data_IF_774222079241
#
_entry.id   IF_774222079241
#
_cell.length_a   1.000
_cell.length_b   1.000
_cell.length_c   1.000
_cell.angle_alpha   90.00
_cell.angle_beta   90.00
_cell.angle_gamma   90.00
#
_symmetry.space_group_name_H-M   'P 1'
#
loop_
_entity.id
_entity.type
_entity.pdbx_description
1 polymer ?
#
# COMPACT_ATOMS: atom_id res chain seq x y z
N UNK A 1 1.74 -28.92 -3.11
CA UNK A 1 2.01 -27.36 -2.61
C UNK A 1 1.23 -26.69 -2.94
N UNK A 2 0.87 -25.55 -2.84
CA UNK A 2 -0.33 -24.76 -3.01
C UNK A 2 0.62 -23.49 -3.67
N UNK A 3 0.96 -23.02 -5.34
CA UNK A 3 1.56 -22.38 -5.35
C UNK A 3 1.10 -20.84 -5.16
N UNK A 4 2.27 -19.97 -4.72
CA UNK A 4 1.26 -18.24 -4.75
C UNK A 4 0.91 -17.73 -5.78
N UNK A 5 -0.38 -17.32 -5.68
CA UNK A 5 -1.01 -16.05 -6.88
C UNK A 5 0.15 -15.69 -7.58
N UNK A 6 -0.55 -15.58 -8.89
CA UNK A 6 0.43 -14.80 -10.01
C UNK A 6 -0.27 -13.70 -10.29
N UNK A 7 -1.40 -13.28 -9.95
CA UNK A 7 -2.30 -12.18 -10.38
C UNK A 7 -3.29 -11.73 -9.33
N UNK A 8 -3.56 -10.47 -9.56
CA UNK A 8 -4.47 -9.81 -8.15
C UNK A 8 -5.23 -9.16 -8.62
N UNK A 9 -6.62 -9.02 -8.37
CA UNK A 9 -7.41 -8.04 -8.79
C UNK A 9 -7.71 -6.81 -8.29
N UNK A 10 -7.43 -5.53 -9.16
CA UNK A 10 -7.79 -4.23 -8.55
C UNK A 10 -8.91 -3.44 -9.40
N UNK A 11 -9.83 -2.91 -8.49
CA UNK A 11 -10.49 -2.43 -8.93
C UNK A 11 -10.22 -0.50 -8.88
N UNK A 12 -10.04 -0.04 -9.83
CA UNK A 12 -9.99 1.70 -10.46
C UNK A 12 -11.63 2.15 -10.12
N UNK A 13 -11.61 3.47 -9.44
CA UNK A 13 -12.78 4.30 -9.13
C UNK A 13 -13.09 5.05 -10.74
N UNK A 14 -14.50 4.70 -11.30
CA UNK A 14 -14.23 5.20 -12.44
C UNK A 14 -15.45 6.57 -12.13
N UNK A 15 -15.75 7.30 -11.53
CA UNK A 15 -16.39 8.15 -11.33
C UNK A 15 -15.56 9.46 -10.50
N UNK A 16 -16.03 10.62 -9.90
CA UNK A 16 -15.73 11.30 -9.03
C UNK A 16 -15.88 11.14 -7.40
N UNK A 17 -16.15 10.10 -7.85
CA UNK A 17 -16.63 9.25 -5.82
C UNK A 17 -17.09 7.74 -6.30
N UNK A 18 -16.56 7.30 -5.19
CA UNK A 18 -17.09 5.52 -5.42
C UNK A 18 -17.73 4.99 -3.69
N UNK A 19 -18.52 4.45 -3.95
CA UNK A 19 -19.64 4.47 -2.46
C UNK A 19 -19.03 3.31 -2.00
N UNK A 20 -18.93 3.63 -0.45
CA UNK A 20 -18.48 1.98 0.14
C UNK A 20 -19.56 1.93 1.17
N UNK A 21 -19.92 0.64 1.15
CA UNK A 21 -20.88 -0.41 1.98
C UNK A 21 -20.41 -0.86 2.83
N UNK A 22 -20.67 -0.89 4.14
CA UNK A 22 -20.06 -2.49 5.02
C UNK A 22 -20.69 -3.69 4.77
N UNK A 23 -21.55 -3.92 4.08
CA UNK A 23 -22.59 -5.07 3.67
C UNK A 23 -23.47 -4.41 1.98
N UNK A 24 -23.63 -5.20 0.60
CA UNK A 24 -24.22 -4.93 -0.26
C UNK A 24 -25.54 -3.86 0.67
N UNK A 25 -26.00 -3.26 -0.04
CA UNK A 25 -26.66 -2.15 0.08
C UNK A 25 -27.03 -0.78 1.69
N UNK A 26 -25.94 -1.46 2.71
CA UNK A 26 -25.77 -0.94 3.48
C UNK A 26 -24.44 0.27 3.83
N UNK A 27 -24.93 1.42 3.55
CA UNK A 27 -23.77 2.42 3.37
C UNK A 27 -23.11 2.29 5.20
N UNK A 28 -21.41 2.62 4.83
CA UNK A 28 -20.68 2.18 5.74
C UNK A 28 -20.63 3.90 6.47
N UNK A 29 -21.05 4.16 7.51
CA UNK A 29 -20.68 4.88 8.27
C UNK A 29 -19.45 5.07 9.33
N UNK A 30 -18.98 6.19 9.40
CA UNK A 30 -19.68 7.54 9.32
C UNK A 30 -18.87 8.04 7.86
N UNK A 31 -18.50 7.04 6.58
CA UNK A 31 -17.79 7.67 5.77
C UNK A 31 -18.70 7.08 4.56
N UNK A 32 -19.78 7.01 4.07
CA UNK A 32 -20.38 6.87 3.15
C UNK A 32 -19.45 6.44 1.44
N UNK A 33 -18.40 7.15 1.51
CA UNK A 33 -17.77 7.70 0.28
C UNK A 33 -16.22 8.26 0.14
N UNK A 34 -15.51 7.77 -1.37
CA UNK A 34 -14.32 7.95 -1.01
C UNK A 34 -14.87 9.37 -2.37
N UNK A 35 -14.07 10.58 -2.53
CA UNK A 35 -13.93 11.45 -3.69
C UNK A 35 -12.83 10.67 -4.70
N UNK A 36 -12.52 10.91 -6.11
CA UNK A 36 -11.78 10.55 -6.69
C UNK A 36 -11.74 11.90 -7.56
N UNK A 37 -10.23 12.14 -7.97
CA UNK A 37 -9.41 11.93 -7.06
C UNK A 37 -9.59 11.81 -5.83
N UNK A 38 -8.34 11.24 -5.10
CA UNK A 38 -8.27 11.79 -3.68
C UNK A 38 -7.68 13.33 -3.50
N UNK A 39 -7.48 13.91 -2.03
CA UNK A 39 -7.01 15.01 -1.90
C UNK A 39 -5.93 15.39 -2.19
N UNK A 40 -5.20 14.58 -2.10
CA UNK A 40 -3.53 14.37 -2.99
C UNK A 40 -3.55 14.10 -4.77
N UNK A 41 -5.03 13.97 -5.01
CA UNK A 41 -4.86 14.19 -6.33
C UNK A 41 -4.36 12.72 -7.22
N UNK A 42 -4.24 11.80 -6.17
CA UNK A 42 -4.45 10.23 -6.40
C UNK A 42 -5.37 9.75 -6.73
N UNK A 43 -4.91 8.66 -7.92
CA UNK A 43 -6.51 8.21 -8.40
C UNK A 43 -6.85 7.00 -7.03
N UNK A 44 -8.43 6.72 -6.74
CA UNK A 44 -8.97 5.88 -5.91
C UNK A 44 -8.82 4.04 -6.21
N UNK A 45 -7.83 3.41 -5.76
CA UNK A 45 -8.06 2.24 -6.10
C UNK A 45 -8.41 1.39 -5.25
N UNK A 46 -8.87 -0.24 -5.46
CA UNK A 46 -9.05 -0.99 -4.17
C UNK A 46 -8.06 -2.32 -4.58
N UNK A 47 -7.52 -2.91 -3.56
CA UNK A 47 -7.27 -4.48 -3.60
C UNK A 47 -8.55 -5.22 -3.82
N UNK A 48 -9.21 -6.08 -4.63
CA UNK A 48 -10.32 -7.25 -4.99
C UNK A 48 -10.09 -8.05 -3.58
N UNK A 49 -10.75 -8.70 -2.99
CA UNK A 49 -10.67 -10.04 -2.16
C UNK A 49 -11.95 -10.59 -2.68
N UNK A 50 -12.95 -10.15 -2.76
CA UNK A 50 -13.83 -11.24 -3.22
C UNK A 50 -14.97 -10.69 -4.43
N UNK A 51 -14.91 -11.50 -5.40
CA UNK A 51 -16.12 -10.88 -6.36
C UNK A 51 -17.47 -11.80 -6.53
N UNK A 52 -18.33 -10.58 -6.20
CA UNK A 52 -20.10 -11.22 -5.92
C UNK A 52 -20.50 -10.36 -6.97
N UNK A 53 -20.89 -10.51 -8.51
CA UNK A 53 -21.71 -10.02 -9.41
C UNK A 53 -21.79 -8.56 -9.00
N UNK A 54 -22.60 -7.79 -8.78
CA UNK A 54 -22.80 -6.56 -8.62
C UNK A 54 -21.68 -6.01 -7.80
N UNK A 55 -21.63 -6.57 -6.64
CA UNK A 55 -20.55 -5.84 -5.66
C UNK A 55 -18.72 -6.66 -5.51
N UNK A 56 -17.98 -5.85 -5.27
CA UNK A 56 -17.03 -6.32 -4.62
C UNK A 56 -16.81 -6.25 -3.68
N UNK A 57 -15.86 -7.33 -2.74
CA UNK A 57 -14.99 -6.71 -1.36
C UNK A 57 -13.85 -6.61 -1.58
N UNK A 58 -13.78 -5.34 -0.71
CA UNK A 58 -12.35 -4.66 -1.20
C UNK A 58 -11.61 -4.16 -0.22
N UNK A 59 -10.46 -4.21 -0.23
CA UNK A 59 -9.38 -3.61 1.18
C UNK A 59 -9.60 -2.01 0.64
N UNK A 60 -9.62 -1.04 1.55
CA UNK A 60 -9.81 0.16 1.03
C UNK A 60 -8.37 0.97 2.65
N UNK A 61 -8.03 1.95 1.92
CA UNK A 61 -6.91 2.84 1.68
C UNK A 61 -7.78 3.82 3.07
N UNK A 62 -7.64 3.42 4.61
CA UNK A 62 -8.60 4.05 5.26
C UNK A 62 -8.10 3.74 6.90
N UNK A 63 -7.95 4.50 7.45
CA UNK A 63 -8.30 3.94 9.30
C UNK A 63 -9.76 3.35 9.59
N UNK A 64 -9.58 2.32 10.56
CA UNK A 64 -8.61 1.39 10.82
C UNK A 64 -8.04 0.64 9.86
N UNK A 65 -6.53 0.34 10.01
CA UNK A 65 -5.99 -0.61 9.20
C UNK A 65 -6.35 -1.90 9.47
N UNK A 66 -6.22 -2.13 7.62
CA UNK A 66 -6.75 -3.51 7.33
C UNK A 66 -8.30 -3.24 7.39
N UNK A 67 -8.88 -2.43 6.69
CA UNK A 67 -10.67 -2.06 6.95
C UNK A 67 -11.03 -2.56 5.35
N UNK A 68 -12.20 -3.71 5.58
CA UNK A 68 -12.82 -4.36 4.01
C UNK A 68 -14.35 -3.86 4.05
N UNK A 69 -14.50 -3.15 2.74
CA UNK A 69 -16.03 -3.02 2.87
C UNK A 69 -16.16 -3.49 1.37
N UNK A 70 -17.48 -2.62 0.95
CA UNK A 70 -17.87 -3.46 -0.17
C UNK A 70 -17.94 -1.90 -1.36
N UNK A 71 -17.83 -2.71 -2.21
CA UNK A 71 -18.17 -1.47 -3.52
C UNK A 71 -19.10 -1.84 -4.45
N UNK A 72 -19.70 -0.90 -5.28
CA UNK A 72 -20.61 -1.72 -6.27
C UNK A 72 -19.80 -1.63 -7.49
N UNK A 73 -20.23 -2.75 -8.17
CA UNK A 73 -19.03 -2.83 -9.24
C UNK A 73 -19.28 -1.79 -10.53
N UNK A 74 -20.24 -1.24 -10.50
CA UNK A 74 -20.56 -0.66 -11.76
C UNK A 74 -19.95 0.65 -11.30
N UNK A 75 -19.12 0.51 -10.44
CA UNK A 75 -18.94 2.32 -10.11
C UNK A 75 -16.73 1.80 -9.90
N UNK A 76 -16.51 1.10 -10.98
CA UNK A 76 -15.42 1.24 -10.68
C UNK A 76 -15.36 -0.21 -12.16
N UNK A 77 -13.57 0.10 -12.35
CA UNK A 77 -13.00 -0.95 -13.46
C UNK A 77 -11.56 -1.83 -12.82
N UNK A 78 -12.47 -2.90 -13.11
CA UNK A 78 -11.58 -3.78 -12.81
C UNK A 78 -10.11 -4.16 -14.34
N UNK A 79 -8.73 -4.31 -13.40
CA UNK A 79 -7.87 -4.76 -13.72
C UNK A 79 -7.30 -5.96 -12.59
N UNK A 80 -5.61 -6.37 -13.66
CA UNK A 80 -5.27 -7.43 -12.77
C UNK A 80 -3.98 -6.88 -12.14
N UNK A 81 -2.79 -6.97 -11.12
CA UNK A 81 -1.91 -6.52 -11.00
C UNK A 81 -1.07 -8.22 -11.26
N UNK A 82 0.50 -8.47 -11.13
CA UNK A 82 0.78 -9.75 -11.29
C UNK A 82 1.77 -9.83 -10.23
N UNK A 83 2.04 -8.77 -8.65
CA UNK A 83 3.00 -9.19 -8.02
C UNK A 83 2.38 -8.60 -6.87
N UNK A 84 3.65 -9.29 -5.82
CA UNK A 84 3.46 -8.86 -4.61
C UNK A 84 4.63 -8.14 -4.20
N UNK A 85 4.06 -7.64 -2.82
CA UNK A 85 5.18 -7.35 -1.95
C UNK A 85 5.65 -7.64 -0.80
N UNK A 86 5.95 -8.36 0.00
CA UNK A 86 6.55 -8.10 1.31
C UNK A 86 7.41 -7.94 1.99
N UNK A 87 7.07 -7.23 3.11
CA UNK A 87 8.02 -6.28 4.15
C UNK A 87 8.04 -7.61 5.50
N UNK A 88 9.48 -7.96 5.68
CA UNK A 88 9.52 -8.75 6.99
C UNK A 88 10.20 -7.58 8.12
N UNK A 89 9.79 -7.19 9.01
CA UNK A 89 10.04 -6.12 9.72
C UNK A 89 11.24 -6.54 10.46
N UNK A 90 11.35 -7.80 11.12
CA UNK A 90 12.21 -8.16 11.62
C UNK A 90 13.70 -8.60 11.22
N UNK A 91 13.79 -8.95 9.87
CA UNK A 91 14.31 -9.29 8.96
C UNK A 91 15.28 -7.97 8.21
N UNK A 92 14.12 -6.91 8.57
CA UNK A 92 14.60 -5.07 7.61
C UNK A 92 14.88 -5.69 5.94
N UNK A 93 13.75 -6.28 5.82
CA UNK A 93 14.11 -7.17 4.01
C UNK A 93 12.74 -6.45 3.41
N UNK A 94 12.52 -5.84 1.93
CA UNK A 94 11.80 -6.23 1.42
C UNK A 94 12.05 -7.11 0.54
N UNK A 95 11.42 -8.45 -0.35
CA UNK A 95 11.19 -8.70 -1.31
C UNK A 95 9.53 -8.75 -2.57
N UNK A 96 10.04 -8.04 -3.45
CA UNK A 96 8.73 -8.54 -4.31
C UNK A 96 9.17 -10.11 -5.05
N UNK A 97 7.47 -10.46 -5.65
CA UNK A 97 7.42 -11.65 -5.45
C UNK A 97 6.66 -11.59 -7.13
N UNK A 98 7.08 -12.79 -7.67
CA UNK A 98 5.93 -12.97 -9.08
C UNK A 98 5.45 -14.38 -8.38
N UNK A 99 4.31 -14.46 -8.17
CA UNK A 99 4.26 -16.11 -7.87
C UNK A 99 5.03 -16.56 -6.70
N UNK A 100 6.02 -17.56 -6.76
CA UNK A 100 6.68 -17.96 -6.28
C UNK A 100 8.21 -17.30 -6.30
N UNK A 101 8.48 -17.19 -7.77
CA UNK A 101 10.11 -16.11 -7.73
C UNK A 101 10.22 -14.98 -7.42
N UNK A 102 11.22 -14.66 -6.96
CA UNK A 102 11.80 -13.53 -6.17
C UNK A 102 12.33 -12.80 -7.33
N UNK A 103 11.56 -11.21 -7.58
CA UNK A 103 12.12 -10.43 -8.59
C UNK A 103 13.13 -9.37 -8.23
N UNK A 104 13.10 -9.26 -6.77
CA UNK A 104 14.02 -8.13 -6.12
C UNK A 104 13.71 -8.35 -4.31
N UNK A 105 14.95 -8.70 -3.87
CA UNK A 105 15.43 -8.35 -2.37
C UNK A 105 16.30 -7.10 -2.40
N UNK A 106 15.55 -6.61 -1.27
CA UNK A 106 16.56 -5.58 -0.79
C UNK A 106 16.31 -4.89 0.82
N UNK A 107 17.78 -4.73 1.26
CA UNK A 107 17.67 -4.29 2.87
C UNK A 107 16.54 -3.20 3.09
N UNK A 108 16.15 -2.87 4.02
CA UNK A 108 15.02 -1.66 4.36
C UNK A 108 16.09 -1.37 5.83
N UNK A 109 15.45 0.06 5.78
CA UNK A 109 15.25 0.31 7.73
C UNK A 109 13.86 0.35 7.98
N UNK A 110 13.56 0.30 9.30
CA UNK A 110 11.99 0.23 9.29
C UNK A 110 12.10 1.00 11.15
N UNK A 111 10.35 1.09 11.21
CA UNK A 111 10.01 2.16 12.45
C UNK A 111 10.88 1.38 13.85
N UNK A 112 10.90 2.70 14.52
CA UNK A 112 11.43 2.28 15.87
C UNK A 112 10.57 1.67 16.99
N UNK A 113 10.41 1.63 18.16
CA UNK A 113 9.72 0.87 18.78
C UNK A 113 8.99 1.86 19.27
N UNK A 114 9.42 2.75 19.47
CA UNK A 114 7.66 4.02 19.50
C UNK A 114 7.02 4.50 18.01
N UNK A 115 7.69 4.29 17.13
CA UNK A 115 7.14 4.18 16.15
C UNK A 115 7.35 3.38 15.41
N UNK A 116 6.48 1.94 15.34
CA UNK A 116 6.79 0.80 14.69
C UNK A 116 5.83 0.96 13.33
N UNK A 117 6.57 0.39 12.59
CA UNK A 117 5.87 -0.25 11.21
C UNK A 117 5.02 -0.96 11.07
N UNK A 118 3.71 -0.75 10.84
CA UNK A 118 2.25 -1.70 11.45
C UNK A 118 2.71 -2.67 10.22
N UNK A 119 1.81 -3.88 11.15
CA UNK A 119 1.53 -4.97 10.41
C UNK A 119 0.65 -5.15 9.90
N UNK A 120 0.46 -6.67 8.70
CA UNK A 120 -0.83 -6.71 8.24
C UNK A 120 -0.97 -6.71 6.90
N UNK A 121 -2.23 -6.58 6.10
CA UNK A 121 -2.20 -6.50 4.22
C UNK A 121 -2.50 -5.18 4.15
N UNK A 122 -1.76 -5.02 3.17
CA UNK A 122 -2.03 -3.75 2.37
C UNK A 122 -1.78 -3.86 0.79
N UNK A 123 -1.86 -2.63 0.45
CA UNK A 123 -1.98 -2.53 -1.31
C UNK A 123 -1.14 -1.25 -1.70
N UNK A 124 -0.66 -1.10 -2.27
CA UNK A 124 0.24 -0.06 -3.23
C UNK A 124 -1.31 1.24 -3.69
N UNK A 125 -1.71 2.16 -3.02
CA UNK A 125 -2.71 3.38 -2.89
C UNK A 125 -1.70 4.68 -3.61
N UNK A 126 -0.22 4.57 -3.69
CA UNK A 126 0.47 6.31 -4.38
C UNK A 126 1.57 5.79 -4.78
N UNK A 127 1.95 6.49 -5.64
CA UNK A 127 3.85 5.83 -6.44
C UNK A 127 3.74 7.31 -6.78
N UNK A 128 4.81 8.14 -6.09
CA UNK A 128 5.41 9.08 -6.45
C UNK A 128 7.07 9.38 -6.33
N UNK A 129 7.47 9.16 -8.09
CA UNK A 129 8.55 9.57 -8.68
C UNK A 129 8.99 10.97 -7.93
N UNK A 130 10.62 10.96 -7.36
CA UNK A 130 11.25 12.15 -7.01
C UNK A 130 12.18 12.32 -7.67
N UNK A 131 12.73 13.30 -7.49
CA UNK A 131 14.12 14.34 -8.08
C UNK A 131 15.49 13.32 -7.40
N UNK A 132 15.43 12.97 -6.14
CA UNK A 132 16.61 12.34 -5.29
C UNK A 132 17.40 12.96 -5.16
N UNK A 133 17.80 12.50 -3.70
CA UNK A 133 19.06 13.70 -2.96
C UNK A 133 18.42 14.10 -1.39
N UNK A 134 17.19 14.10 -1.63
CA UNK A 134 16.22 13.96 -0.05
C UNK A 134 15.91 13.39 0.33
N UNK A 135 15.55 13.37 2.07
CA UNK A 135 15.14 12.13 2.56
C UNK A 135 14.03 11.01 1.98
N UNK A 136 13.39 10.92 1.05
CA UNK A 136 12.65 9.97 0.12
C UNK A 136 13.40 9.81 -0.62
N UNK A 137 14.71 9.65 -1.11
CA UNK A 137 15.18 9.71 -2.05
C UNK A 137 14.98 10.01 -3.09
N UNK A 138 14.86 8.50 -4.47
CA UNK A 138 14.29 8.79 -5.68
C UNK A 138 12.66 8.68 -5.85
N UNK A 139 11.94 8.45 -4.21
CA UNK A 139 10.63 8.13 -4.55
C UNK A 139 10.08 7.43 -3.86
N UNK A 140 8.55 7.47 -3.76
CA UNK A 140 7.84 7.06 -2.86
C UNK A 140 6.99 6.15 -3.33
N UNK A 141 6.28 4.82 -2.82
CA UNK A 141 5.26 4.10 -2.77
C UNK A 141 4.53 4.06 -1.59
N UNK A 142 3.35 4.63 -1.50
CA UNK A 142 2.47 4.60 -0.29
C UNK A 142 1.52 3.46 -0.54
N UNK A 143 1.42 3.20 0.67
CA UNK A 143 0.28 1.92 1.02
C UNK A 143 -0.61 2.08 1.74
N UNK A 144 -1.73 1.62 1.81
CA UNK A 144 -3.26 1.92 2.16
C UNK A 144 -2.91 1.06 4.01
N UNK A 145 -1.67 1.19 4.55
CA UNK A 145 -1.80 1.36 6.45
C UNK A 145 -1.21 2.44 6.45
N UNK A 146 -1.56 2.86 7.27
CA UNK A 146 -1.39 3.84 8.91
C UNK A 146 -0.59 3.71 9.58
N UNK A 147 0.16 4.53 10.58
CA UNK A 147 0.83 4.45 11.85
C UNK A 147 -0.47 4.27 12.83
N UNK A 148 0.15 3.22 12.96
CA UNK A 148 -0.75 2.99 14.67
C UNK A 148 -0.38 4.12 15.88
N UNK A 149 0.44 4.76 16.08
CA UNK A 149 0.54 5.71 16.66
C UNK A 149 0.71 7.53 16.25
N UNK A 150 1.46 8.06 15.54
CA UNK A 150 1.02 9.07 14.75
C UNK A 150 0.13 9.12 13.46
N UNK A 151 -1.19 9.90 14.50
CA UNK A 151 -2.51 10.43 13.43
C UNK A 151 -2.14 11.20 12.52
N UNK A 152 -0.50 11.98 12.53
CA UNK A 152 -0.40 12.96 11.29
C UNK A 152 1.24 13.16 11.26
N UNK A 153 1.91 13.22 9.80
CA UNK A 153 3.11 13.11 10.45
C UNK A 153 3.66 13.93 8.74
N UNK A 154 4.53 14.91 8.50
CA UNK A 154 4.85 15.49 7.95
C UNK A 154 3.40 16.72 7.05
N UNK A 155 2.46 16.99 7.68
CA UNK A 155 1.41 17.30 7.00
C UNK A 155 0.39 16.44 5.94
N UNK A 156 0.81 15.43 6.56
CA UNK A 156 -0.19 14.14 6.20
C UNK A 156 -0.83 13.09 7.45
N UNK A 157 -1.60 12.41 6.91
CA UNK A 157 -2.60 11.44 7.79
C UNK A 157 -1.86 10.37 8.66
N UNK A 158 -0.63 10.53 8.80
CA UNK A 158 0.70 9.54 9.13
C UNK A 158 0.63 8.30 8.16
N UNK A 159 0.30 8.17 7.14
CA UNK A 159 0.31 6.99 5.90
C UNK A 159 1.58 6.41 6.17
N UNK A 160 1.56 5.41 6.06
CA UNK A 160 2.62 4.62 5.56
C UNK A 160 3.36 4.60 4.17
N UNK A 161 4.50 4.60 4.00
CA UNK A 161 5.30 4.53 2.32
C UNK A 161 6.70 3.28 2.64
N UNK A 162 6.70 2.85 1.56
CA UNK A 162 7.89 2.28 1.34
C UNK A 162 8.86 3.62 0.38
N UNK A 163 10.02 4.24 0.75
CA UNK A 163 10.60 4.98 0.35
C UNK A 163 12.14 5.12 -0.15
N UNK A 164 13.01 6.03 -1.15
CA UNK A 164 14.26 5.71 -0.96
C UNK A 164 14.72 6.62 0.19
N UNK A 165 15.96 6.79 0.23
CA UNK A 165 16.50 7.79 1.48
C UNK A 165 18.27 8.29 1.22
N UNK A 166 18.38 8.88 1.57
CA UNK A 166 19.64 9.89 1.29
C UNK A 166 20.85 9.70 2.39
N UNK A 167 19.96 8.50 3.37
CA UNK A 167 21.17 7.88 4.44
C UNK A 167 21.23 6.59 4.01
N UNK A 168 21.71 6.06 3.06
CA UNK A 168 21.56 4.52 3.42
C UNK A 168 22.60 3.68 4.61
N UNK A 169 23.48 4.30 5.04
CA UNK A 169 23.95 3.59 5.98
C UNK A 169 23.21 2.65 7.13
N UNK A 170 21.71 3.59 7.27
CA UNK A 170 20.71 3.34 8.25
C UNK A 170 20.35 1.54 7.61
N UNK A 171 20.34 1.57 7.00
CA UNK A 171 19.47 0.31 6.16
C UNK A 171 20.17 -0.67 7.20
N UNK A 172 18.89 -1.73 7.26
CA UNK A 172 19.18 -2.85 8.31
C UNK A 172 18.68 -2.09 9.57
N UNK A 173 18.20 -1.44 10.57
CA UNK A 173 18.20 -0.52 11.34
C UNK A 173 16.44 -0.07 11.85
N UNK A 174 16.05 -0.14 12.88
CA UNK A 174 14.92 0.26 13.51
C UNK A 174 15.43 1.95 13.78
N UNK A 175 14.84 3.14 12.84
CA UNK A 175 15.14 4.23 12.57
C UNK A 175 14.22 5.06 12.24
N UNK A 176 12.96 4.70 11.54
CA UNK A 176 12.40 5.34 10.98
C UNK A 176 11.32 6.03 11.80
N UNK A 177 9.74 6.87 11.31
CA UNK A 177 8.96 6.77 12.36
C UNK A 177 8.01 6.23 12.13
N UNK A 178 7.39 5.01 10.87
CA UNK A 178 6.94 3.69 10.65
C UNK A 178 6.85 3.51 9.16
N UNK A 179 8.01 4.50 8.26
CA UNK A 179 8.08 4.63 6.78
C UNK A 179 9.06 2.69 6.64
N UNK A 180 9.21 2.53 5.82
CA UNK A 180 10.30 1.52 5.24
C UNK A 180 10.93 2.21 4.28
N UNK A 181 12.19 2.46 4.24
CA UNK A 181 13.16 2.95 4.02
C UNK A 181 13.90 1.78 3.03
N UNK A 182 14.74 2.26 1.68
CA UNK A 182 15.60 1.82 1.33
C UNK A 182 16.56 2.35 0.85
N UNK A 183 17.22 1.68 -0.59
CA UNK A 183 18.53 2.15 -1.09
C UNK A 183 17.53 2.80 -2.24
N UNK A 184 18.00 3.82 -3.03
CA UNK A 184 17.06 4.83 -3.92
C UNK A 184 17.36 3.82 -5.80
N UNK A 185 17.90 2.74 -5.78
CA UNK A 185 18.02 1.93 -7.12
C UNK A 185 16.44 1.01 -6.11
N UNK A 186 16.53 0.25 -5.19
CA UNK A 186 15.57 -0.45 -4.71
C UNK A 186 14.44 0.31 -4.98
N UNK A 187 14.12 1.45 -4.51
CA UNK A 187 12.94 1.85 -4.51
C UNK A 187 12.45 2.55 -6.12
N UNK A 188 13.50 2.70 -6.76
CA UNK A 188 13.26 2.46 -8.15
C UNK A 188 12.85 1.61 -8.93
N UNK A 189 13.05 0.31 -8.50
CA UNK A 189 12.97 -1.10 -9.22
C UNK A 189 11.35 -1.40 -8.47
N UNK A 190 11.15 -0.96 -6.95
CA UNK A 190 9.81 -1.32 -6.74
C UNK A 190 8.84 -0.98 -7.17
N UNK A 191 8.85 0.94 -7.36
CA UNK A 191 7.65 1.89 -8.02
C UNK A 191 7.50 0.90 -9.48
N UNK A 192 8.46 0.26 -10.31
CA UNK A 192 7.99 -0.62 -11.60
C UNK A 192 7.57 -1.73 -11.26
N UNK A 193 7.59 -2.42 -10.49
CA UNK A 193 7.19 -3.85 -10.38
C UNK A 193 6.14 -3.65 -9.36
N UNK A 194 5.89 -3.03 -8.93
CA UNK A 194 4.25 -3.03 -7.96
C UNK A 194 3.61 -1.71 -8.41
N UNK A 195 2.80 -1.74 -9.16
CA UNK A 195 2.18 -0.60 -9.60
C UNK A 195 0.64 -0.59 -8.44
N UNK A 196 -0.24 0.35 -8.74
CA UNK A 196 -1.26 0.50 -8.06
C UNK A 196 -1.68 -0.52 -7.56
N UNK A 197 -2.73 -0.69 -6.89
CA UNK A 197 -3.57 -2.10 -6.34
C UNK A 197 -2.68 -3.22 -5.76
N UNK A 198 -1.33 -3.16 -5.86
CA UNK A 198 0.01 -4.27 -5.79
C UNK A 198 -0.17 -4.76 -4.14
N UNK A 199 -0.27 -5.94 -3.68
CA UNK A 199 -0.64 -6.47 -2.67
C UNK A 199 0.67 -5.93 -1.58
N UNK A 200 0.27 -5.96 -0.49
CA UNK A 200 1.59 -5.45 0.21
C UNK A 200 1.14 -6.46 1.73
N UNK A 201 2.30 -7.32 1.78
CA UNK A 201 1.94 -7.66 3.24
C UNK A 201 3.35 -7.07 3.94
N UNK A 202 2.75 -6.95 5.60
CA UNK A 202 3.85 -6.52 6.50
C UNK A 202 4.60 -7.35 7.51
N UNK A 203 4.94 -8.26 7.66
CA UNK A 203 4.72 -9.07 8.79
C UNK A 203 6.11 -8.49 9.90
N UNK A 204 6.31 -9.61 10.99
CA UNK A 204 7.26 -9.35 12.62
C UNK A 204 8.71 -9.85 11.60
#
# INVERSE_FOLDING_TARGET
MSTSPTSFDVADAVGPSVGLYSEPDVPYEPKPSLANPTHEGLPVVFLVLEDHDAWLKVRVSSRPNNLVLWVKRNEVSLRTVPNRVVVEVGAHRVTVYHGDDVLLQAPVAVGTARTPTPLGDFFVDGIVPLSGGGPYGAGQVSVSGFSDVLQSFGGGVGQIALHGTNRPQLLGQNVSNGCVRMADESITAVMSLAPLGTPVTIVA
#
